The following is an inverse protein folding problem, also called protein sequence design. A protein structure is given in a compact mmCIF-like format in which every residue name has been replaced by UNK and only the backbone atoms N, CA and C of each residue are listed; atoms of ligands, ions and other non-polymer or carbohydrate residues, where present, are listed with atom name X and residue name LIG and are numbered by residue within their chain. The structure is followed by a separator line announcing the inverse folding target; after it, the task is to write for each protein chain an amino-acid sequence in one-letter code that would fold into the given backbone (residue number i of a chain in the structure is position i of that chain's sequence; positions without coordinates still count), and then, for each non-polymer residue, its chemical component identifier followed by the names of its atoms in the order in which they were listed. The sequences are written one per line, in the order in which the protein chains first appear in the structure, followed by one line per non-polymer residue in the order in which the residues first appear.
data_IF_491398140926
#
_entry.id   IF_491398140926
#
_cell.length_a   1.000
_cell.length_b   1.000
_cell.length_c   1.000
_cell.angle_alpha   90.00
_cell.angle_beta   90.00
_cell.angle_gamma   90.00
#
_symmetry.space_group_name_H-M   'P 1'
#
loop_
_entity.id
_entity.type
_entity.pdbx_description
1 polymer ?
#
# COMPACT_ATOMS: atom_id res chain seq x y z
N UNK A 1 -13.22 -20.95 -30.19
CA UNK A 1 -13.89 -21.58 -28.86
C UNK A 1 -13.31 -21.19 -27.59
N UNK A 2 -12.19 -21.07 -27.59
CA UNK A 2 -11.37 -21.10 -26.21
C UNK A 2 -11.84 -19.35 -25.55
N UNK A 3 -11.63 -18.46 -26.37
CA UNK A 3 -11.99 -16.72 -26.27
C UNK A 3 -13.38 -16.92 -24.90
N UNK A 4 -14.80 -17.81 -25.11
CA UNK A 4 -15.85 -17.83 -24.49
C UNK A 4 -15.60 -17.97 -22.76
N UNK A 5 -14.81 -19.05 -22.80
CA UNK A 5 -14.39 -19.43 -21.32
C UNK A 5 -14.54 -18.74 -20.50
N UNK A 6 -13.68 -17.17 -20.78
CA UNK A 6 -13.69 -16.19 -20.20
C UNK A 6 -14.60 -15.33 -19.77
N UNK A 7 -16.38 -15.45 -20.19
CA UNK A 7 -17.23 -14.78 -19.57
C UNK A 7 -17.61 -15.42 -18.00
N UNK A 8 -17.00 -16.89 -17.81
CA UNK A 8 -17.19 -17.45 -16.87
C UNK A 8 -16.48 -17.13 -15.52
N UNK A 9 -15.13 -16.39 -15.80
CA UNK A 9 -14.15 -16.21 -15.05
C UNK A 9 -14.56 -14.90 -14.04
N UNK A 10 -14.45 -15.06 -12.92
CA UNK A 10 -14.29 -13.96 -11.84
C UNK A 10 -13.42 -13.30 -11.94
N UNK A 11 -13.88 -11.58 -12.03
CA UNK A 11 -13.40 -10.42 -12.44
C UNK A 11 -13.99 -8.75 -12.92
N UNK A 12 -13.23 -8.49 -13.11
CA UNK A 12 -13.85 -7.27 -13.78
C UNK A 12 -14.37 -7.16 -15.19
N UNK A 13 -14.73 -6.44 -16.06
CA UNK A 13 -15.09 -6.33 -17.24
C UNK A 13 -13.84 -5.99 -18.14
N UNK A 14 -13.23 -5.14 -17.45
CA UNK A 14 -11.97 -4.56 -18.29
C UNK A 14 -10.96 -5.33 -18.06
N UNK A 15 -10.60 -6.47 -17.08
CA UNK A 15 -9.89 -7.95 -17.01
C UNK A 15 -10.14 -8.79 -17.64
N UNK A 16 -11.46 -9.21 -17.89
CA UNK A 16 -12.07 -10.23 -18.82
C UNK A 16 -11.81 -9.43 -20.53
N UNK A 17 -11.85 -8.73 -20.77
CA UNK A 17 -11.97 -7.78 -22.04
C UNK A 17 -10.52 -7.95 -22.51
N UNK A 18 -8.86 -7.79 -21.57
CA UNK A 18 -7.73 -7.50 -21.81
C UNK A 18 -7.44 -9.24 -21.71
N UNK A 19 -7.81 -9.99 -20.88
CA UNK A 19 -7.51 -11.41 -21.29
C UNK A 19 -7.91 -12.04 -22.54
N UNK A 20 -9.54 -11.77 -22.94
CA UNK A 20 -9.51 -12.13 -24.80
C UNK A 20 -8.70 -11.86 -25.31
N UNK A 21 -8.51 -10.45 -25.49
CA UNK A 21 -7.37 -9.91 -26.73
C UNK A 21 -5.86 -10.33 -26.68
N UNK A 22 -6.00 -10.85 -25.22
CA UNK A 22 -4.39 -11.48 -25.26
C UNK A 22 -4.48 -13.09 -25.67
N UNK A 23 -5.77 -13.59 -25.13
CA UNK A 23 -6.04 -15.05 -25.96
C UNK A 23 -5.88 -15.31 -27.91
N UNK A 24 -6.68 -13.81 -27.77
CA UNK A 24 -7.09 -14.04 -29.54
C UNK A 24 -5.52 -13.70 -30.22
N UNK A 25 -4.78 -13.16 -29.70
CA UNK A 25 -3.51 -12.89 -30.17
C UNK A 25 -2.45 -14.39 -29.89
N UNK A 26 -2.60 -15.11 -28.86
CA UNK A 26 -2.20 -16.10 -28.59
C UNK A 26 -2.43 -17.35 -29.93
N UNK A 27 -3.84 -17.15 -30.55
CA UNK A 27 -3.94 -18.29 -31.44
C UNK A 27 -4.18 -17.43 -32.98
N UNK A 28 -3.31 -16.46 -32.88
CA UNK A 28 -2.97 -15.66 -34.23
C UNK A 28 -4.35 -15.55 -35.05
N UNK A 29 -5.54 -14.60 -34.15
CA UNK A 29 -6.98 -14.64 -34.40
C UNK A 29 -6.62 -12.51 -34.41
N UNK A 30 -5.32 -12.02 -34.12
CA UNK A 30 -5.45 -10.69 -34.07
C UNK A 30 -3.78 -10.81 -33.99
N UNK A 31 -3.49 -9.49 -34.44
CA UNK A 31 -2.20 -8.72 -34.91
C UNK A 31 -2.07 -8.32 -33.33
N UNK A 32 -0.74 -8.36 -32.94
CA UNK A 32 0.10 -7.14 -31.79
C UNK A 32 -0.65 -5.65 -31.93
N UNK A 33 -0.47 -5.30 -32.71
CA UNK A 33 -0.89 -3.98 -33.62
C UNK A 33 -1.93 -3.67 -33.44
N UNK A 34 -3.21 -4.67 -33.64
CA UNK A 34 -4.56 -4.47 -33.47
C UNK A 34 -4.81 -4.85 -32.18
N UNK A 35 -4.23 -5.48 -31.10
CA UNK A 35 -4.52 -5.63 -29.81
C UNK A 35 -4.21 -4.78 -28.96
N UNK A 36 -3.33 -3.71 -29.25
CA UNK A 36 -2.43 -2.57 -29.01
C UNK A 36 -3.79 -1.50 -29.40
N UNK A 37 -4.45 -1.37 -30.38
CA UNK A 37 -5.24 -0.71 -31.03
C UNK A 37 -6.63 -0.74 -29.94
N UNK A 38 -7.07 -1.93 -30.04
CA UNK A 38 -8.45 -2.22 -29.15
C UNK A 38 -8.00 -2.01 -27.30
N UNK A 39 -6.75 -2.28 -27.08
CA UNK A 39 -6.70 -2.37 -25.59
C UNK A 39 -6.25 -0.62 -24.90
N UNK A 40 -5.92 0.12 -25.90
CA UNK A 40 -5.19 1.44 -26.00
C UNK A 40 -3.97 1.62 -25.18
N UNK A 41 -3.10 0.46 -25.74
CA UNK A 41 -2.04 0.56 -24.86
C UNK A 41 -0.70 0.45 -25.74
N UNK A 42 0.43 0.69 -25.55
CA UNK A 42 1.70 0.72 -26.38
C UNK A 42 1.97 -0.89 -26.29
N UNK A 43 2.93 -1.02 -27.90
CA UNK A 43 3.62 -2.19 -27.44
C UNK A 43 4.33 -3.13 -26.41
N UNK A 44 4.92 -2.23 -26.14
CA UNK A 44 5.53 -3.05 -24.80
C UNK A 44 5.19 -3.17 -23.27
N UNK A 45 4.12 -2.20 -23.15
CA UNK A 45 3.26 -2.86 -22.52
C UNK A 45 2.15 -4.14 -22.12
N UNK A 46 1.80 -3.73 -23.82
CA UNK A 46 1.07 -5.37 -24.11
C UNK A 46 2.28 -6.40 -23.85
N UNK A 47 2.89 -6.80 -24.67
CA UNK A 47 4.05 -7.13 -24.16
C UNK A 47 4.49 -8.34 -22.44
N UNK A 48 4.34 -6.77 -21.74
CA UNK A 48 4.35 -6.62 -20.67
C UNK A 48 3.20 -7.74 -20.01
N UNK A 49 1.88 -7.19 -20.26
CA UNK A 49 0.63 -7.77 -20.11
C UNK A 49 0.60 -9.23 -20.42
N UNK A 50 0.83 -9.47 -21.63
CA UNK A 50 0.78 -11.02 -22.32
C UNK A 50 1.96 -11.88 -21.26
N UNK A 51 3.05 -11.19 -20.91
CA UNK A 51 4.38 -12.06 -19.91
C UNK A 51 3.69 -12.64 -18.98
N UNK A 52 2.90 -11.45 -18.16
CA UNK A 52 2.25 -11.45 -16.74
C UNK A 52 0.83 -12.43 -16.12
N UNK A 53 0.40 -12.60 -17.55
CA UNK A 53 -0.70 -13.49 -18.01
C UNK A 53 -0.71 -14.70 -18.24
N UNK A 54 0.38 -15.23 -19.07
CA UNK A 54 1.17 -16.57 -19.28
C UNK A 54 2.01 -17.20 -18.29
N UNK A 55 2.23 -16.22 -17.18
CA UNK A 55 3.28 -16.49 -15.87
C UNK A 55 1.97 -16.92 -15.04
N UNK A 56 1.00 -16.29 -14.78
CA UNK A 56 0.24 -16.61 -13.75
C UNK A 56 -0.60 -17.92 -14.68
N UNK A 57 -1.25 -18.11 -15.79
CA UNK A 57 -1.81 -19.29 -15.99
C UNK A 57 -0.36 -20.48 -15.90
N UNK A 58 0.90 -20.36 -15.74
CA UNK A 58 1.71 -21.16 -15.30
C UNK A 58 1.65 -21.60 -14.08
N UNK A 59 1.62 -20.36 -13.31
CA UNK A 59 1.29 -20.63 -12.00
C UNK A 59 0.56 -21.36 -11.42
N UNK A 60 -0.85 -20.94 -12.18
CA UNK A 60 -2.08 -21.48 -11.73
C UNK A 60 -2.24 -23.37 -12.15
N UNK A 61 -1.06 -23.29 -13.26
CA UNK A 61 -1.29 -24.93 -13.91
C UNK A 61 -0.08 -25.75 -12.63
N UNK A 62 0.86 -25.13 -11.73
CA UNK A 62 1.80 -25.91 -11.33
C UNK A 62 1.18 -27.09 -10.36
N UNK A 63 1.25 -27.92 -9.65
CA UNK A 63 0.64 -29.11 -8.85
C UNK A 63 1.28 -28.28 -7.36
N UNK A 64 -0.14 -28.13 -7.07
CA UNK A 64 -0.35 -27.58 -5.28
C UNK A 64 -0.40 -28.65 -4.73
N UNK A 65 0.18 -28.71 -3.35
CA UNK A 65 0.18 -29.45 -2.46
C UNK A 65 -1.80 -29.68 -2.24
N UNK A 66 -2.21 -31.14 -2.34
CA UNK A 66 -3.92 -31.98 -2.18
C UNK A 66 -3.99 -31.13 -0.85
N UNK A 67 -4.96 -30.44 -0.56
CA UNK A 67 -5.68 -29.86 0.33
C UNK A 67 -5.85 -28.46 0.69
N UNK A 68 -7.21 -28.21 1.53
CA UNK A 68 -7.07 -26.81 2.03
C UNK A 68 -5.39 -26.21 2.28
N UNK A 69 -5.46 -24.77 1.68
CA UNK A 69 -3.62 -24.33 2.05
C UNK A 69 -3.80 -24.44 3.85
N UNK A 70 -2.94 -24.75 4.34
CA UNK A 70 -2.53 -24.64 5.69
C UNK A 70 -2.87 -23.34 6.49
N UNK A 71 -3.81 -23.04 7.96
CA UNK A 71 -4.23 -21.41 7.81
C UNK A 71 -2.63 -21.11 7.79
N UNK A 72 -2.50 -19.69 7.28
CA UNK A 72 -1.47 -18.83 7.67
C UNK A 72 -0.49 -19.16 9.07
N UNK A 73 0.79 -19.50 9.16
CA UNK A 73 1.62 -19.75 10.49
C UNK A 73 1.61 -18.98 11.00
N UNK A 74 0.66 -19.02 12.41
CA UNK A 74 0.71 -17.91 13.48
C UNK A 74 1.98 -16.90 13.41
N UNK A 75 3.24 -17.27 12.71
CA UNK A 75 4.56 -16.46 12.64
C UNK A 75 3.93 -14.89 11.68
N UNK A 76 3.18 -15.55 10.70
CA UNK A 76 2.85 -14.43 9.89
C UNK A 76 1.81 -13.52 10.14
N UNK A 77 0.54 -14.13 11.08
CA UNK A 77 -0.09 -13.15 11.34
C UNK A 77 0.63 -12.11 12.75
N UNK A 78 1.42 -12.64 13.73
CA UNK A 78 1.90 -12.03 14.52
C UNK A 78 2.81 -11.10 14.01
N UNK A 79 3.59 -10.97 13.03
CA UNK A 79 4.14 -10.36 12.45
C UNK A 79 3.75 -9.24 11.30
N UNK A 80 2.44 -9.38 11.26
CA UNK A 80 0.97 -8.08 10.31
C UNK A 80 0.79 -7.44 11.87
N UNK A 81 0.31 -8.23 12.82
CA UNK A 81 0.33 -7.78 14.01
C UNK A 81 1.41 -6.48 14.74
N UNK A 82 2.10 -6.79 14.60
CA UNK A 82 3.55 -6.18 15.34
C UNK A 82 3.61 -5.13 14.55
N UNK A 83 3.80 -5.43 13.22
CA UNK A 83 4.05 -4.46 12.36
C UNK A 83 3.12 -3.56 12.07
N UNK A 84 1.83 -3.37 12.03
CA UNK A 84 0.71 -2.63 12.53
C UNK A 84 0.77 -1.82 13.18
N UNK A 85 0.61 -2.43 14.93
CA UNK A 85 1.55 -1.80 16.38
C UNK A 85 2.45 -0.61 16.00
N UNK A 86 3.78 -1.18 14.80
CA UNK A 86 4.50 -0.44 14.49
C UNK A 86 4.44 1.28 13.88
N UNK A 87 3.31 0.69 12.98
CA UNK A 87 3.44 2.09 12.25
C UNK A 87 1.86 2.90 12.80
N UNK A 88 1.23 2.47 13.26
CA UNK A 88 0.28 3.61 14.36
C UNK A 88 1.39 4.14 15.19
N UNK A 89 2.10 3.72 16.06
CA UNK A 89 3.14 4.41 17.15
C UNK A 89 4.18 5.15 15.77
N UNK A 90 4.32 5.04 14.94
CA UNK A 90 5.59 5.76 14.00
C UNK A 90 4.49 7.25 13.75
N UNK A 91 3.18 6.53 13.09
CA UNK A 91 2.02 7.96 12.59
C UNK A 91 1.90 8.61 13.81
N UNK A 92 1.92 8.69 14.90
CA UNK A 92 1.74 9.24 16.30
C UNK A 92 2.73 9.93 16.51
N UNK A 93 4.09 9.49 16.75
CA UNK A 93 5.10 10.06 16.68
C UNK A 93 5.19 11.29 15.38
N UNK A 94 5.37 10.99 14.70
CA UNK A 94 5.43 12.06 13.61
C UNK A 94 4.22 13.22 13.33
N UNK A 95 3.09 13.17 13.98
CA UNK A 95 2.18 13.67 14.28
C UNK A 95 2.19 14.76 15.34
N UNK A 96 2.54 14.11 16.33
CA UNK A 96 3.27 14.76 17.18
C UNK A 96 4.33 15.71 17.14
N UNK A 97 5.27 15.17 16.41
CA UNK A 97 6.42 15.67 16.00
C UNK A 97 6.37 17.52 15.15
N UNK A 98 4.95 17.27 13.80
CA UNK A 98 4.60 18.13 13.42
C UNK A 98 3.65 19.59 14.24
N UNK A 99 3.08 18.67 14.75
CA UNK A 99 2.38 19.56 15.95
C UNK A 99 3.43 20.45 16.59
N UNK A 100 4.61 19.89 16.80
CA UNK A 100 5.38 20.51 17.95
C UNK A 100 6.67 21.89 17.08
N UNK A 101 6.55 21.27 15.91
CA UNK A 101 7.23 21.99 15.00
C UNK A 101 5.86 23.34 14.57
N UNK A 102 4.56 23.23 14.37
CA UNK A 102 3.97 24.20 13.76
C UNK A 102 3.57 24.94 15.14
N UNK A 103 3.64 24.19 16.52
CA UNK A 103 3.58 25.65 17.51
C UNK A 103 4.72 26.35 17.43
N UNK A 104 6.29 25.80 16.89
CA UNK A 104 6.73 26.19 17.46
C UNK A 104 6.96 27.86 16.53
N UNK A 105 6.58 27.65 15.38
CA UNK A 105 6.74 28.48 14.31
C UNK A 105 5.44 29.63 14.77
N UNK A 106 4.12 28.72 14.39
CA UNK A 106 2.84 29.90 14.48
C UNK A 106 2.80 30.25 16.04
N UNK A 107 2.65 30.25 17.28
CA UNK A 107 2.69 30.33 19.01
C UNK A 107 4.43 29.74 19.95
N UNK A 108 5.39 29.91 20.11
CA UNK A 108 6.72 29.73 20.12
C UNK A 108 6.50 30.25 21.92
N UNK A 109 5.78 31.50 22.12
CA UNK A 109 5.44 31.32 23.69
C UNK A 109 4.94 30.50 24.61
N UNK A 110 4.33 29.59 23.67
CA UNK A 110 3.48 28.08 24.41
C UNK A 110 4.36 26.78 24.69
N UNK A 111 5.56 26.72 23.71
CA UNK A 111 7.16 25.85 24.18
C UNK A 111 7.65 26.71 25.44
N UNK A 112 7.28 28.15 25.75
CA UNK A 112 8.21 28.60 26.83
C UNK A 112 7.54 28.70 28.63
N UNK A 113 8.58 27.56 29.30
CA UNK A 113 8.23 27.25 30.58
C UNK A 113 8.17 29.18 30.79
N UNK A 114 7.46 29.19 32.06
CA UNK A 114 7.04 30.39 32.01
C UNK A 114 8.16 30.67 33.57
N UNK A 115 9.37 31.07 33.38
CA UNK A 115 10.21 31.58 34.60
C UNK A 115 9.39 31.91 35.59
N UNK A 116 9.22 31.26 36.81
CA UNK A 116 8.56 31.96 38.06
C UNK A 116 10.13 33.28 38.94
N UNK A 117 9.01 34.28 38.46
CA UNK A 117 10.21 35.01 39.48
C UNK A 117 10.46 34.76 40.79
N UNK A 118 12.28 35.02 41.36
CA UNK A 118 12.39 34.81 42.65
C UNK A 118 11.86 36.03 43.84
N UNK A 119 11.66 35.29 44.28
CA UNK A 119 10.54 36.23 45.94
C UNK A 119 11.93 37.09 46.33
N UNK A 120 12.08 37.96 46.28
CA UNK A 120 12.37 39.09 47.36
C UNK A 120 12.29 38.54 48.43
N UNK A 121 13.58 38.45 49.54
CA UNK A 121 12.61 38.13 50.68
C UNK A 121 12.76 39.68 50.91
N UNK A 122 12.02 39.76 52.14
CA UNK A 122 11.99 40.94 53.25
C UNK A 122 13.05 40.75 54.06
N UNK A 123 13.61 41.89 54.73
CA UNK A 123 14.50 42.48 55.64
C UNK A 123 14.14 42.04 56.77
N UNK A 124 14.56 41.49 57.51
CA UNK A 124 13.93 41.21 59.15
C UNK A 124 14.69 42.30 60.05
N UNK A 125 13.84 43.14 60.65
CA UNK A 125 14.15 44.40 61.74
C UNK A 125 14.23 43.85 62.81
N UNK A 126 15.33 43.79 63.28
CA UNK A 126 16.16 44.29 64.39
C UNK A 126 16.06 45.01 65.24
N UNK A 127 15.16 44.99 66.46
CA UNK A 127 15.15 46.00 67.30
C UNK A 127 14.22 45.95 68.67
N UNK A 128 15.84 45.75 69.87
CA UNK A 128 15.46 46.12 71.13
C UNK A 128 15.03 44.53 72.26
#
# INVERSE_FOLDING_TARGET
MGTKHVDGLDGTHEAKRRLRVILDTLVDRCSVKAACERLQVSESRFHQLRKEALEGALAGLAPRPSGRPPAEPPELESKVTELESKVRELRMDLQASRVRTEIALTMPHLLRDRKKKPKLRCPTKRGR
#
